data_IF_892428352777
#
_entry.id   IF_892428352777
#
_cell.length_a   1.000
_cell.length_b   1.000
_cell.length_c   1.000
_cell.angle_alpha   90.00
_cell.angle_beta   90.00
_cell.angle_gamma   90.00
#
_symmetry.space_group_name_H-M   'P 1'
#
loop_
_entity.id
_entity.type
_entity.pdbx_description
1 polymer ?
#
# COMPACT_ATOMS: atom_id res chain seq x y z
N UNK A 1 5.14 -15.11 -16.44
CA UNK A 1 6.28 -13.75 -16.04
C UNK A 1 6.27 -13.39 -17.59
N UNK A 2 6.57 -12.17 -17.43
CA UNK A 2 7.36 -11.66 -18.48
C UNK A 2 8.75 -12.14 -18.39
N UNK A 3 8.79 -12.99 -19.75
CA UNK A 3 10.33 -13.16 -19.73
C UNK A 3 11.04 -11.92 -20.59
N UNK A 4 11.96 -11.76 -20.27
CA UNK A 4 13.21 -10.78 -20.97
C UNK A 4 14.09 -10.07 -19.90
N UNK A 5 15.04 -9.21 -20.46
CA UNK A 5 16.29 -8.33 -19.93
C UNK A 5 15.77 -7.97 -19.19
N UNK A 6 16.48 -6.62 -18.19
CA UNK A 6 15.94 -5.66 -17.44
C UNK A 6 14.73 -4.53 -18.37
N UNK A 7 15.52 -4.18 -19.31
CA UNK A 7 15.27 -2.89 -20.62
C UNK A 7 14.08 -3.68 -21.44
N UNK A 8 14.21 -4.73 -21.53
CA UNK A 8 12.88 -5.62 -22.35
C UNK A 8 11.66 -5.50 -21.78
N UNK A 9 11.35 -5.65 -20.25
CA UNK A 9 10.62 -5.78 -19.17
C UNK A 9 10.43 -4.13 -19.08
N UNK A 10 11.21 -3.17 -19.05
CA UNK A 10 10.70 -1.67 -18.82
C UNK A 10 9.95 -1.29 -20.12
N UNK A 11 10.61 -1.53 -21.05
CA UNK A 11 9.51 -1.25 -22.25
C UNK A 11 8.73 -1.70 -22.40
N UNK A 12 8.49 -2.84 -22.07
CA UNK A 12 7.20 -3.62 -22.47
C UNK A 12 6.07 -2.88 -21.69
N UNK A 13 6.28 -2.69 -20.27
CA UNK A 13 5.39 -2.08 -19.52
C UNK A 13 4.76 -0.79 -19.64
N UNK A 14 5.92 -0.15 -20.42
CA UNK A 14 6.13 1.35 -20.62
C UNK A 14 4.83 1.35 -22.01
N UNK A 15 4.73 0.25 -22.67
CA UNK A 15 4.22 0.37 -24.07
C UNK A 15 2.85 -0.15 -23.58
N UNK A 16 2.85 -1.00 -22.97
CA UNK A 16 1.44 -1.57 -22.08
C UNK A 16 0.39 -0.03 -21.91
N UNK A 17 0.90 0.56 -20.51
CA UNK A 17 0.55 1.94 -20.26
C UNK A 17 0.37 2.92 -20.70
N UNK A 18 1.26 3.27 -21.86
CA UNK A 18 1.21 4.35 -22.96
C UNK A 18 0.03 3.64 -23.73
N UNK A 19 -0.02 2.69 -24.45
CA UNK A 19 -1.38 2.23 -25.28
C UNK A 19 -2.80 2.24 -24.34
N UNK A 20 -2.67 1.36 -22.94
CA UNK A 20 -3.64 2.38 -22.43
C UNK A 20 -4.15 3.70 -22.47
N UNK A 21 -3.00 4.68 -21.78
CA UNK A 21 -3.73 6.01 -21.41
C UNK A 21 -3.87 6.59 -23.28
N UNK A 22 -3.26 6.33 -24.43
CA UNK A 22 -3.84 6.54 -25.58
C UNK A 22 -5.37 6.34 -25.72
N UNK A 23 -5.78 4.82 -25.49
CA UNK A 23 -7.01 4.66 -26.27
C UNK A 23 -7.83 4.92 -24.96
N UNK A 24 -7.73 5.46 -23.74
CA UNK A 24 -8.38 6.03 -22.69
C UNK A 24 -8.41 7.96 -23.26
N UNK A 25 -7.66 8.11 -23.99
CA UNK A 25 -8.16 9.86 -24.16
C UNK A 25 -8.73 9.65 -25.72
N UNK A 26 -8.21 8.94 -26.34
CA UNK A 26 -9.31 8.79 -27.88
C UNK A 26 -10.52 8.15 -27.55
N UNK A 27 -10.85 7.44 -26.28
CA UNK A 27 -12.34 7.47 -26.20
C UNK A 27 -12.70 8.58 -25.57
N UNK A 28 -12.56 9.56 -24.95
CA UNK A 28 -12.82 10.74 -24.32
C UNK A 28 -13.20 11.62 -25.35
N UNK A 29 -11.92 11.64 -26.27
CA UNK A 29 -12.58 12.58 -27.25
C UNK A 29 -13.59 11.84 -28.03
N UNK A 30 -13.88 10.67 -28.32
CA UNK A 30 -15.27 9.99 -29.27
C UNK A 30 -16.72 9.89 -28.42
N UNK A 31 -15.78 9.96 -27.04
CA UNK A 31 -17.17 10.43 -25.90
C UNK A 31 -18.41 11.02 -25.85
N UNK A 32 -18.61 12.20 -26.57
CA UNK A 32 -19.30 12.56 -27.17
C UNK A 32 -20.50 12.42 -27.86
N UNK A 33 -20.53 10.74 -28.11
CA UNK A 33 -21.53 10.21 -28.28
C UNK A 33 -21.44 9.02 -27.55
N UNK A 34 -22.42 8.53 -26.74
CA UNK A 34 -22.61 7.71 -25.80
C UNK A 34 -21.71 7.13 -24.73
N UNK A 35 -22.52 7.88 -23.48
CA UNK A 35 -22.74 6.90 -22.31
C UNK A 35 -22.59 5.52 -22.12
N UNK A 36 -21.34 5.35 -20.99
CA UNK A 36 -21.55 3.75 -20.41
C UNK A 36 -20.46 2.91 -21.13
N UNK A 37 -19.48 3.31 -20.22
CA UNK A 37 -18.39 1.69 -19.60
C UNK A 37 -17.73 2.36 -18.58
N UNK A 38 -17.96 2.07 -17.51
CA UNK A 38 -17.04 1.65 -16.63
C UNK A 38 -16.21 0.43 -16.50
N UNK A 39 -14.89 0.30 -16.58
CA UNK A 39 -13.84 -0.10 -16.42
C UNK A 39 -12.20 0.97 -16.37
N UNK A 40 -12.00 1.90 -15.45
CA UNK A 40 -11.21 2.13 -15.13
C UNK A 40 -10.60 1.09 -13.95
N UNK A 41 -9.79 0.16 -14.51
CA UNK A 41 -8.92 -0.13 -14.05
C UNK A 41 -7.43 0.60 -13.86
N UNK A 42 -7.79 1.34 -12.56
CA UNK A 42 -7.02 1.67 -11.77
C UNK A 42 -6.43 0.57 -11.25
N UNK A 43 -5.19 0.38 -11.51
CA UNK A 43 -4.15 -0.18 -10.82
C UNK A 43 -4.36 0.01 -9.18
N UNK A 44 -5.73 0.29 -9.01
CA UNK A 44 -5.41 0.21 -7.31
C UNK A 44 -4.37 -0.75 -6.73
N UNK A 45 -3.02 -0.48 -6.46
CA UNK A 45 -2.25 -1.19 -5.41
C UNK A 45 -2.59 -1.54 -4.41
N UNK A 46 -3.73 -0.64 -4.13
CA UNK A 46 -5.16 -1.25 -3.33
C UNK A 46 -5.70 -2.66 -3.00
N UNK A 47 -6.54 -2.92 -4.16
CA UNK A 47 -7.17 -4.11 -4.74
C UNK A 47 -6.07 -5.37 -4.44
N UNK A 48 -5.14 -5.10 -5.19
CA UNK A 48 -4.17 -6.08 -4.93
C UNK A 48 -3.84 -6.17 -3.50
N UNK A 49 -4.56 -5.26 -2.56
CA UNK A 49 -4.28 -5.55 -1.02
C UNK A 49 -5.02 -6.29 -0.35
N UNK A 50 -6.42 -6.86 -0.90
CA UNK A 50 -7.49 -7.89 -0.17
C UNK A 50 -7.06 -9.41 -0.12
N UNK A 51 -6.04 -9.81 -0.85
CA UNK A 51 -5.90 -11.10 -1.06
C UNK A 51 -3.92 -10.43 -0.61
N UNK A 52 -3.04 -10.94 0.45
CA UNK A 52 -1.53 -10.40 -0.05
C UNK A 52 -0.81 -11.92 -0.96
N UNK A 53 -1.21 -11.08 -2.15
CA UNK A 53 -0.28 -12.22 -3.79
C UNK A 53 1.41 -11.54 -3.36
N UNK A 54 1.19 -13.16 -3.55
CA UNK A 54 2.80 -13.63 -3.00
C UNK A 54 3.96 -12.61 -3.43
N UNK A 55 3.33 -11.38 -5.06
CA UNK A 55 4.49 -10.14 -4.97
C UNK A 55 4.16 -9.72 -4.26
N UNK A 56 3.82 -9.10 -3.17
CA UNK A 56 3.59 -7.96 -2.15
C UNK A 56 4.34 -8.87 -0.83
N UNK A 57 3.93 -9.97 -0.54
CA UNK A 57 4.85 -10.62 0.47
C UNK A 57 6.34 -10.58 0.18
N UNK A 58 6.78 -11.34 -1.45
CA UNK A 58 7.89 -10.91 -1.60
C UNK A 58 8.58 -9.71 -2.32
N UNK A 59 8.05 -8.60 -2.52
CA UNK A 59 8.21 -7.24 -2.64
C UNK A 59 8.94 -6.30 -1.14
N UNK A 60 7.85 -7.19 -0.10
CA UNK A 60 8.47 -6.58 1.44
C UNK A 60 9.39 -7.28 1.93
N UNK A 61 9.40 -8.27 1.56
CA UNK A 61 10.57 -9.73 2.25
C UNK A 61 11.97 -9.31 1.57
N UNK A 62 12.11 -8.81 -0.16
CA UNK A 62 13.16 -9.43 -0.99
C UNK A 62 13.66 -7.90 -1.40
N UNK A 63 13.18 -6.47 -1.15
CA UNK A 63 13.68 -5.46 -1.55
C UNK A 63 13.89 -4.52 -0.10
N UNK A 64 15.27 -4.16 -0.07
CA UNK A 64 15.69 -3.70 1.16
C UNK A 64 15.16 -2.25 1.09
N UNK A 65 14.86 -1.57 0.16
CA UNK A 65 14.47 -0.30 0.78
C UNK A 65 12.95 -0.33 1.51
N UNK A 66 12.10 -1.12 1.15
CA UNK A 66 11.14 -1.01 1.96
C UNK A 66 11.18 -1.40 3.39
N UNK A 67 12.04 -2.90 3.73
CA UNK A 67 12.42 -2.93 4.88
C UNK A 67 12.74 -1.07 5.94
N UNK A 68 14.12 -0.73 5.16
CA UNK A 68 14.52 0.55 5.77
C UNK A 68 13.25 1.62 5.85
N UNK A 69 12.82 1.92 4.87
CA UNK A 69 11.45 2.88 5.40
C UNK A 69 10.68 2.72 6.60
N UNK A 70 10.16 1.42 6.36
CA UNK A 70 9.83 0.78 7.44
C UNK A 70 10.17 0.58 8.94
N UNK A 71 11.23 0.37 9.07
CA UNK A 71 12.29 0.45 10.38
C UNK A 71 12.16 2.07 10.31
N UNK A 72 13.14 2.49 9.80
CA UNK A 72 13.28 3.72 10.31
C UNK A 72 11.86 4.84 10.55
N UNK A 73 10.91 4.51 10.01
CA UNK A 73 9.55 5.24 10.15
C UNK A 73 8.59 4.56 11.42
N UNK A 74 9.35 3.55 12.02
CA UNK A 74 8.88 2.98 13.21
C UNK A 74 9.32 3.26 14.29
N UNK A 75 11.06 3.43 14.34
CA UNK A 75 12.15 4.37 15.07
C UNK A 75 11.42 5.77 15.32
N UNK A 76 11.27 6.52 14.52
CA UNK A 76 10.98 7.74 14.48
C UNK A 76 9.23 7.93 15.44
N UNK A 77 8.25 7.29 15.03
CA UNK A 77 7.22 6.64 15.95
C UNK A 77 7.81 6.48 17.07
N UNK A 78 8.42 5.75 17.60
CA UNK A 78 8.89 5.45 18.97
C UNK A 78 9.80 6.46 19.61
N UNK A 79 10.52 6.98 19.33
CA UNK A 79 11.10 8.18 19.32
C UNK A 79 10.30 9.19 20.07
N UNK A 80 9.18 10.10 19.03
CA UNK A 80 7.88 10.60 19.16
C UNK A 80 6.97 10.26 20.25
N UNK A 81 6.95 9.15 20.87
CA UNK A 81 6.22 8.66 22.49
C UNK A 81 6.68 8.19 22.99
N UNK A 82 7.81 7.98 23.38
CA UNK A 82 9.20 7.68 24.25
C UNK A 82 9.20 8.01 25.63
N UNK A 83 7.95 9.42 25.89
CA UNK A 83 7.47 9.35 27.15
C UNK A 83 6.21 9.36 27.73
N UNK A 84 5.23 8.84 26.04
CA UNK A 84 4.03 8.78 26.43
C UNK A 84 3.43 7.64 26.93
N UNK A 85 2.30 7.27 27.79
CA UNK A 85 1.71 6.13 28.69
C UNK A 85 0.80 6.09 27.46
N UNK A 86 -0.07 6.31 26.74
CA UNK A 86 -1.03 6.31 26.08
C UNK A 86 -1.05 6.85 24.65
N UNK A 87 -0.97 5.69 24.18
CA UNK A 87 -0.51 6.42 22.57
C UNK A 87 -2.03 5.66 21.22
N UNK A 88 -2.36 6.54 20.58
CA UNK A 88 -2.85 6.70 19.70
C UNK A 88 -2.78 6.56 17.91
N UNK A 89 -2.22 4.94 17.74
CA UNK A 89 -1.70 5.21 16.30
C UNK A 89 -2.94 5.18 15.36
N UNK A 90 -2.71 6.08 14.96
CA UNK A 90 -3.72 6.19 13.03
C UNK A 90 -2.96 6.33 12.20
N UNK A 91 -2.61 4.68 11.24
CA UNK A 91 -2.18 3.94 10.40
C UNK A 91 -3.30 4.16 9.41
N UNK A 92 -2.82 5.03 8.52
CA UNK A 92 -3.18 5.34 7.02
C UNK A 92 -3.09 3.84 5.68
N UNK A 93 -3.69 3.39 5.10
CA UNK A 93 -3.31 2.42 3.83
C UNK A 93 -2.87 1.25 4.60
N UNK A 94 -3.47 0.40 5.54
CA UNK A 94 -3.14 -0.79 5.87
C UNK A 94 -3.33 -1.57 5.22
N UNK A 95 -1.67 -2.32 4.48
CA UNK A 95 -1.94 -3.49 3.72
C UNK A 95 -2.47 -4.68 4.38
N UNK A 96 -1.01 -5.43 4.98
CA UNK A 96 -0.91 -6.43 4.84
C UNK A 96 -0.96 -6.75 6.92
N UNK A 97 -1.00 -5.44 7.46
CA UNK A 97 -0.71 -5.06 8.83
C UNK A 97 0.77 -5.55 9.52
N UNK A 98 1.19 -6.25 8.60
CA UNK A 98 2.70 -6.82 9.00
C UNK A 98 3.60 -5.54 10.23
N UNK A 99 3.30 -4.55 9.73
CA UNK A 99 4.89 -3.26 10.35
C UNK A 99 3.52 -3.11 11.50
N UNK A 100 2.58 -2.75 11.57
CA UNK A 100 2.27 -2.59 13.06
C UNK A 100 2.59 -3.76 14.45
N UNK A 101 2.71 -5.12 13.31
CA UNK A 101 3.27 -5.81 15.02
C UNK A 101 4.61 -5.55 15.31
N UNK A 102 5.31 -5.02 14.11
CA UNK A 102 6.96 -4.31 14.65
C UNK A 102 6.91 -3.25 15.56
N UNK A 103 5.70 -2.58 15.25
CA UNK A 103 5.59 -1.39 16.17
C UNK A 103 4.84 -1.66 17.33
N UNK A 104 4.14 -2.28 17.55
CA UNK A 104 3.54 -2.85 18.95
C UNK A 104 4.36 -3.72 19.80
N UNK A 105 5.21 -4.78 18.76
CA UNK A 105 6.48 -5.15 19.76
C UNK A 105 7.20 -4.35 20.55
N UNK A 106 7.88 -3.71 19.94
CA UNK A 106 9.31 -2.62 20.27
C UNK A 106 8.05 -1.64 20.85
N UNK A 107 6.52 -1.03 21.16
CA UNK A 107 5.99 -0.56 22.37
C UNK A 107 5.98 -1.11 23.57
N UNK A 108 5.50 -2.46 23.76
CA UNK A 108 5.20 -3.86 24.65
C UNK A 108 6.67 -4.14 25.52
N UNK A 109 7.91 -4.31 24.64
CA UNK A 109 8.80 -4.39 25.31
C UNK A 109 9.90 -3.53 25.93
N UNK A 110 9.12 -1.94 26.43
CA UNK A 110 9.55 -0.37 26.23
C UNK A 110 9.94 -0.64 27.99
N UNK A 111 10.77 -0.20 28.78
CA UNK A 111 11.43 -0.38 29.88
C UNK A 111 10.97 1.05 30.90
N UNK A 112 11.24 2.08 29.77
CA UNK A 112 11.88 3.65 30.69
C UNK A 112 10.16 3.90 31.44
N UNK A 113 9.08 3.87 30.00
CA UNK A 113 7.78 4.50 30.20
C UNK A 113 7.17 3.27 29.50
N UNK A 114 6.39 2.37 30.52
CA UNK A 114 5.93 1.22 30.31
C UNK A 114 4.08 1.86 29.44
N UNK A 115 3.65 1.10 28.58
CA UNK A 115 2.46 1.64 27.91
C UNK A 115 1.30 1.41 29.09
N UNK A 116 0.30 1.87 28.97
CA UNK A 116 -0.88 1.89 29.71
C UNK A 116 -2.44 1.90 28.86
N UNK A 117 -1.94 2.08 27.38
CA UNK A 117 -2.95 2.00 26.51
C UNK A 117 -2.21 2.03 24.85
N UNK A 118 -2.68 1.23 23.95
CA UNK A 118 -2.22 1.40 22.73
C UNK A 118 -4.00 1.43 22.22
N UNK A 119 -4.24 2.48 21.60
CA UNK A 119 -5.50 2.84 20.41
C UNK A 119 -4.78 2.18 19.12
N UNK A 120 -5.08 1.58 18.18
CA UNK A 120 -4.54 1.80 16.48
C UNK A 120 -6.55 2.03 16.04
N UNK A 121 -6.14 3.21 15.16
CA UNK A 121 -7.52 2.63 14.16
C UNK A 121 -6.34 2.92 12.44
N UNK A 122 -7.48 1.92 12.10
CA UNK A 122 -6.81 1.46 10.63
C UNK A 122 -7.52 2.55 9.76
N UNK A 123 -7.19 3.56 8.94
CA UNK A 123 -7.90 4.28 7.73
C UNK A 123 -7.85 2.84 6.69
N UNK A 124 -8.79 2.33 5.90
CA UNK A 124 -8.29 1.55 4.80
C UNK A 124 -9.32 1.67 3.59
N UNK A 125 -9.36 1.93 2.54
CA UNK A 125 -10.02 2.41 1.63
C UNK A 125 -10.84 1.17 1.08
N UNK A 126 -11.90 0.91 1.54
CA UNK A 126 -12.67 0.34 0.57
C UNK A 126 -13.51 0.82 -0.48
N UNK A 127 -12.31 -0.46 -1.61
CA UNK A 127 -13.17 -0.68 -3.07
C UNK A 127 -14.44 -1.23 -2.65
N UNK A 128 -15.59 -1.06 -2.31
CA UNK A 128 -16.98 -1.52 -2.17
C UNK A 128 -17.25 -0.80 -3.39
N UNK A 129 -17.14 -2.09 -4.26
CA UNK A 129 -18.78 -2.51 -5.32
C UNK A 129 -19.60 -3.63 -5.50
N UNK A 130 -20.39 -3.28 -4.39
CA UNK A 130 -21.65 -4.53 -4.19
C UNK A 130 -21.62 -5.57 -3.22
N UNK A 131 -21.91 -5.76 -2.20
CA UNK A 131 -22.96 -6.43 -1.79
C UNK A 131 -23.95 -6.41 -1.25
N UNK A 132 -25.11 -5.91 -2.24
CA UNK A 132 -26.67 -6.67 -1.57
C UNK A 132 -26.60 -7.78 -1.04
#
# INVERSE_FOLDING_TARGET
>A
MVTGNPVERIVCYFAEALRERINHETRKTSRDRQEGCKTERQLCVEEAAKDPQPAVLAWQQELPFVQVAEFTGIQAILDSVASAKRVHFIHFGIRSGINDRVLMQALAVRHECPLELLKITAVATTSEQALE
#
